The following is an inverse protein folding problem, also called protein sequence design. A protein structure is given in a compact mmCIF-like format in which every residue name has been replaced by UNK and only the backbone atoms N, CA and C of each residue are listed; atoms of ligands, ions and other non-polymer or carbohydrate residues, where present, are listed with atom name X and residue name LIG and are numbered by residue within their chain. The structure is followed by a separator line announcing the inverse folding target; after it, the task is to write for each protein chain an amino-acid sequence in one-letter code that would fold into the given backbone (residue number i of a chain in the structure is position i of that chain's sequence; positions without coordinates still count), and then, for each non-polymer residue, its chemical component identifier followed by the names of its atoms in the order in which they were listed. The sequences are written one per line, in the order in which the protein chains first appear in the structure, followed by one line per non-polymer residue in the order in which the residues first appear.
data_IF_713923609422
#
_entry.id   IF_713923609422
#
_cell.length_a   1.000
_cell.length_b   1.000
_cell.length_c   1.000
_cell.angle_alpha   90.00
_cell.angle_beta   90.00
_cell.angle_gamma   90.00
#
_symmetry.space_group_name_H-M   'P 1'
#
loop_
_entity.id
_entity.type
_entity.pdbx_description
1 polymer ?
#
# COMPACT_ATOMS: atom_id res chain seq x y z
N UNK A 1 -12.49 -9.25 -14.72
CA UNK A 1 -11.67 -9.94 -13.85
C UNK A 1 -13.17 -11.35 -13.86
N UNK A 2 -14.36 -10.83 -13.71
CA UNK A 2 -15.84 -12.19 -13.67
C UNK A 2 -15.19 -12.77 -14.44
N UNK A 3 -15.56 -11.83 -15.95
CA UNK A 3 -16.03 -12.68 -17.25
C UNK A 3 -14.43 -13.72 -17.70
N UNK A 4 -13.61 -13.52 -16.78
CA UNK A 4 -11.93 -14.37 -17.24
C UNK A 4 -11.23 -12.79 -18.10
N UNK A 5 -11.37 -11.69 -18.09
CA UNK A 5 -11.12 -11.31 -18.76
C UNK A 5 -9.70 -10.71 -18.23
N UNK A 6 -8.64 -10.55 -18.29
CA UNK A 6 -7.00 -10.40 -17.69
C UNK A 6 -6.88 -9.05 -17.58
N UNK A 7 -7.16 -8.33 -16.68
CA UNK A 7 -7.15 -6.82 -16.36
C UNK A 7 -4.99 -6.56 -16.36
N UNK A 8 -4.65 -5.44 -17.52
CA UNK A 8 -3.46 -4.78 -17.07
C UNK A 8 -3.39 -3.74 -16.40
N UNK A 9 -3.32 -2.81 -15.62
CA UNK A 9 -3.03 -1.81 -14.53
C UNK A 9 -1.89 -1.21 -15.41
N UNK A 10 -2.13 -0.14 -15.94
CA UNK A 10 -0.98 0.80 -16.37
C UNK A 10 -0.73 2.32 -15.48
N UNK A 11 0.08 2.81 -14.73
CA UNK A 11 0.15 3.87 -14.34
C UNK A 11 -0.41 5.22 -15.22
N UNK A 12 -0.47 6.18 -15.04
CA UNK A 12 -1.00 7.40 -15.35
C UNK A 12 0.48 8.52 -15.77
N UNK A 13 1.47 8.18 -14.99
CA UNK A 13 2.64 8.51 -15.26
C UNK A 13 3.69 7.88 -16.12
N UNK A 14 3.21 6.53 -16.30
CA UNK A 14 4.15 5.94 -17.52
C UNK A 14 4.28 6.49 -18.68
N UNK A 15 5.64 6.35 -19.28
CA UNK A 15 5.89 7.13 -20.70
C UNK A 15 5.26 6.12 -21.61
N UNK A 16 5.39 6.57 -23.04
CA UNK A 16 4.80 6.10 -23.88
C UNK A 16 5.38 4.52 -24.38
N UNK A 17 7.26 4.62 -24.12
CA UNK A 17 7.85 3.49 -24.23
C UNK A 17 7.64 2.57 -23.41
N UNK A 18 6.65 3.28 -22.21
CA UNK A 18 6.89 2.23 -21.20
C UNK A 18 5.02 1.23 -21.26
N UNK A 19 4.33 2.04 -21.90
CA UNK A 19 3.11 1.71 -22.49
C UNK A 19 3.34 0.57 -23.82
N UNK A 20 3.90 1.08 -24.60
CA UNK A 20 4.60 -0.06 -25.72
C UNK A 20 5.01 -1.41 -24.89
N UNK A 21 5.46 -1.19 -24.00
CA UNK A 21 6.76 -2.68 -23.10
C UNK A 21 5.06 -2.78 -22.90
N UNK A 22 4.67 -2.77 -22.34
CA UNK A 22 3.75 -3.31 -21.34
C UNK A 22 2.68 -3.61 -21.99
N UNK A 23 2.31 -3.34 -22.90
CA UNK A 23 1.25 -3.87 -23.99
C UNK A 23 1.38 -4.89 -24.93
N UNK A 24 2.91 -5.09 -25.15
CA UNK A 24 3.18 -6.04 -25.98
C UNK A 24 3.51 -7.42 -25.57
N UNK A 25 4.48 -6.72 -24.00
CA UNK A 25 4.52 -8.30 -23.38
C UNK A 25 3.41 -9.32 -22.66
N UNK A 26 2.03 -8.50 -22.43
CA UNK A 26 0.64 -9.03 -21.88
C UNK A 26 -0.36 -8.91 -23.44
N UNK A 27 0.29 -9.16 -24.69
CA UNK A 27 -0.38 -8.55 -25.59
C UNK A 27 -1.97 -8.56 -25.76
N UNK A 28 -2.01 -6.89 -24.90
CA UNK A 28 -2.96 -5.97 -24.79
C UNK A 28 -4.02 -6.06 -26.07
N UNK A 29 -5.18 -6.25 -26.18
CA UNK A 29 -6.41 -6.57 -26.85
C UNK A 29 -7.08 -4.98 -26.93
N UNK A 30 -7.04 -4.35 -25.72
CA UNK A 30 -8.09 -3.60 -25.55
C UNK A 30 -7.78 -2.38 -24.45
N UNK A 31 -7.67 -1.21 -24.28
CA UNK A 31 -7.07 -0.22 -23.77
C UNK A 31 -8.57 0.34 -23.05
N UNK A 32 -8.64 0.83 -22.23
CA UNK A 32 -9.47 1.76 -21.21
C UNK A 32 -8.42 3.20 -20.69
N UNK A 33 -8.58 4.35 -21.69
CA UNK A 33 -7.81 5.54 -21.16
C UNK A 33 -8.66 6.44 -20.48
N UNK A 34 -8.52 7.31 -19.40
CA UNK A 34 -9.21 8.06 -18.52
C UNK A 34 -9.73 9.13 -19.77
N UNK A 35 -9.09 10.02 -20.06
CA UNK A 35 -8.96 11.28 -20.92
C UNK A 35 -7.84 11.09 -22.21
N UNK A 36 -8.57 11.92 -22.93
CA UNK A 36 -7.58 12.52 -24.25
C UNK A 36 -5.89 12.37 -23.99
N UNK A 37 -5.80 12.73 -22.69
CA UNK A 37 -3.63 12.84 -22.42
C UNK A 37 -3.19 11.30 -22.40
N UNK A 38 -3.81 10.51 -22.00
CA UNK A 38 -3.48 9.37 -21.83
C UNK A 38 -4.24 8.19 -23.20
N UNK A 39 -4.99 8.81 -23.88
CA UNK A 39 -5.16 8.42 -25.37
C UNK A 39 -4.35 8.96 -26.20
N UNK A 40 -4.06 9.84 -26.58
CA UNK A 40 -2.96 10.27 -26.94
C UNK A 40 -1.18 9.54 -26.87
N UNK A 41 -0.96 9.36 -25.46
CA UNK A 41 -0.12 8.52 -25.16
C UNK A 41 0.38 7.27 -26.03
N UNK A 42 -1.61 6.16 -25.29
CA UNK A 42 -1.38 5.20 -25.98
C UNK A 42 -1.20 5.22 -27.69
N UNK A 43 -2.06 5.88 -28.51
CA UNK A 43 -1.93 6.33 -29.85
C UNK A 43 -0.68 7.04 -30.46
N UNK A 44 -0.10 7.60 -29.85
CA UNK A 44 1.31 7.56 -30.27
C UNK A 44 2.74 6.51 -30.36
N UNK A 45 2.50 5.45 -29.68
CA UNK A 45 2.90 3.89 -29.90
C UNK A 45 1.82 2.67 -30.76
N UNK A 46 0.91 3.02 -30.99
CA UNK A 46 -0.33 1.84 -31.50
C UNK A 46 0.36 1.17 -32.64
N UNK A 47 1.04 2.01 -34.19
CA UNK A 47 1.53 1.13 -34.77
C UNK A 47 2.79 -0.12 -34.30
N UNK A 48 2.96 0.48 -32.96
CA UNK A 48 3.81 -0.86 -31.80
C UNK A 48 3.44 -1.77 -31.28
N UNK A 49 2.44 -1.84 -31.40
CA UNK A 49 1.22 -2.39 -30.83
C UNK A 49 0.09 -3.32 -31.52
N UNK A 50 0.84 -4.42 -32.26
CA UNK A 50 0.24 -4.96 -33.40
C UNK A 50 -1.12 -5.72 -32.80
N UNK A 51 -1.30 -5.63 -31.29
CA UNK A 51 -2.11 -6.54 -30.70
C UNK A 51 -3.12 -5.93 -30.19
N UNK A 52 -2.86 -4.85 -29.94
CA UNK A 52 -4.07 -3.70 -29.86
C UNK A 52 -5.19 -3.24 -30.64
N UNK A 53 -6.34 -3.76 -29.94
CA UNK A 53 -7.95 -3.33 -30.92
C UNK A 53 -7.87 -1.70 -30.43
N UNK A 54 -9.27 -1.62 -29.71
CA UNK A 54 -9.96 -0.59 -29.36
C UNK A 54 -9.16 -0.11 -28.37
N UNK A 55 -9.36 1.38 -28.21
CA UNK A 55 -9.10 2.56 -27.36
C UNK A 55 -10.28 3.30 -27.33
N UNK A 56 -10.75 2.85 -25.54
CA UNK A 56 -11.83 3.93 -25.35
C UNK A 56 -11.90 4.44 -24.21
N UNK A 57 -12.03 5.77 -24.51
CA UNK A 57 -11.92 6.84 -23.42
C UNK A 57 -12.93 6.99 -22.30
N UNK A 58 -12.69 6.84 -20.92
CA UNK A 58 -13.71 7.12 -20.44
C UNK A 58 -14.50 8.34 -20.00
N UNK A 59 -13.39 9.46 -20.31
CA UNK A 59 -14.50 10.53 -20.19
C UNK A 59 -14.97 10.66 -21.49
N UNK A 60 -14.72 10.71 -22.39
CA UNK A 60 -15.86 10.59 -23.45
C UNK A 60 -16.68 9.40 -23.90
N UNK A 61 -17.39 9.20 -23.24
CA UNK A 61 -18.85 7.93 -23.08
C UNK A 61 -18.42 6.59 -23.02
N UNK A 62 -16.91 6.23 -22.91
CA UNK A 62 -16.54 4.74 -23.38
C UNK A 62 -17.06 3.69 -22.31
N UNK A 63 -17.81 4.44 -20.72
CA UNK A 63 -18.69 3.30 -19.89
C UNK A 63 -20.23 3.27 -20.94
N UNK A 64 -21.09 4.49 -21.08
CA UNK A 64 -21.92 4.10 -21.96
C UNK A 64 -21.86 3.43 -23.48
N UNK A 65 -20.86 3.32 -23.90
CA UNK A 65 -20.51 2.63 -25.27
C UNK A 65 -20.64 0.94 -25.21
N UNK A 66 -19.52 0.63 -24.05
CA UNK A 66 -19.52 -1.17 -23.46
C UNK A 66 -20.74 -0.94 -23.03
N UNK A 67 -21.53 -0.58 -22.30
CA UNK A 67 -23.24 -1.14 -22.00
C UNK A 67 -23.65 -0.81 -22.50
N UNK A 68 -23.86 -0.34 -24.20
CA UNK A 68 -24.95 -0.52 -24.93
C UNK A 68 -24.36 -1.93 -26.03
N UNK A 69 -22.93 -2.18 -26.62
CA UNK A 69 -22.29 -3.57 -26.31
C UNK A 69 -22.87 -4.84 -25.67
N UNK A 70 -23.11 -4.01 -24.46
CA UNK A 70 -23.35 -5.23 -23.01
C UNK A 70 -24.99 -5.88 -23.52
N UNK A 71 -25.39 -4.92 -24.46
CA UNK A 71 -27.26 -5.32 -24.15
C UNK A 71 -27.57 -6.29 -25.33
N UNK A 72 -26.34 -6.16 -25.94
CA UNK A 72 -26.37 -8.19 -26.65
C UNK A 72 -26.49 -9.32 -26.63
N UNK A 73 -25.60 -9.41 -25.40
CA UNK A 73 -25.24 -10.63 -24.24
C UNK A 73 -26.39 -11.11 -23.66
N UNK A 74 -26.91 -11.86 -23.46
CA UNK A 74 -28.07 -12.89 -22.64
C UNK A 74 -27.09 -12.70 -21.26
N UNK A 75 -28.07 -12.66 -20.14
CA UNK A 75 -27.95 -13.13 -19.00
C UNK A 75 -27.60 -14.32 -18.72
N UNK A 76 -28.04 -15.66 -19.52
CA UNK A 76 -27.55 -16.65 -19.85
C UNK A 76 -26.02 -16.76 -20.24
N UNK A 77 -25.36 -15.99 -21.05
CA UNK A 77 -24.40 -16.09 -21.76
C UNK A 77 -23.27 -15.41 -20.88
N UNK A 78 -23.39 -14.63 -20.34
CA UNK A 78 -23.09 -13.70 -18.94
C UNK A 78 -22.83 -14.86 -17.96
N UNK A 79 -23.80 -15.40 -17.30
CA UNK A 79 -23.41 -16.21 -16.23
C UNK A 79 -23.01 -17.51 -16.52
N UNK A 80 -22.66 -18.21 -17.87
CA UNK A 80 -22.02 -19.00 -18.57
C UNK A 80 -20.64 -18.97 -18.08
N UNK A 81 -20.31 -17.59 -18.96
CA UNK A 81 -18.97 -17.00 -18.77
C UNK A 81 -18.32 -16.86 -17.37
N UNK A 82 -19.21 -16.24 -16.57
CA UNK A 82 -18.92 -16.14 -15.20
C UNK A 82 -18.61 -17.71 -14.28
N UNK A 83 -19.35 -18.78 -14.67
CA UNK A 83 -19.36 -19.75 -14.25
C UNK A 83 -17.89 -20.51 -14.64
N UNK A 84 -17.22 -20.47 -15.30
CA UNK A 84 -15.62 -20.74 -16.21
C UNK A 84 -14.42 -20.35 -15.59
N UNK A 85 -14.67 -19.06 -14.78
CA UNK A 85 -13.54 -18.44 -13.73
C UNK A 85 -13.10 -19.60 -12.65
N UNK A 86 -12.11 -19.61 -12.72
CA UNK A 86 -11.59 -20.55 -11.76
C UNK A 86 -10.45 -19.63 -10.84
N UNK A 87 -10.56 -19.87 -8.93
CA UNK A 87 -9.67 -19.64 -8.56
C UNK A 87 -8.25 -19.18 -9.29
N UNK A 88 -7.83 -20.36 -9.87
CA UNK A 88 -6.31 -20.93 -10.17
C UNK A 88 -5.82 -19.65 -11.63
N UNK A 89 -6.94 -19.13 -12.00
CA UNK A 89 -6.85 -17.97 -13.51
C UNK A 89 -6.53 -17.02 -13.38
N UNK A 90 -5.80 -16.34 -13.82
CA UNK A 90 -4.82 -15.00 -13.91
C UNK A 90 -6.04 -13.70 -13.56
N UNK A 91 -6.00 -13.16 -12.64
CA UNK A 91 -6.84 -11.85 -12.70
C UNK A 91 -6.49 -10.51 -12.91
N UNK A 92 -4.99 -10.09 -12.88
CA UNK A 92 -4.51 -9.28 -13.41
C UNK A 92 -2.86 -9.71 -13.51
N UNK A 93 -2.05 -8.62 -14.46
CA UNK A 93 -0.47 -8.80 -14.36
C UNK A 93 -0.61 -7.63 -13.71
N UNK A 94 0.07 -6.96 -12.90
CA UNK A 94 0.63 -5.95 -12.49
C UNK A 94 2.70 -6.04 -13.13
N UNK A 95 2.83 -4.92 -13.19
CA UNK A 95 4.08 -4.54 -13.70
C UNK A 95 4.99 -3.55 -13.02
N UNK A 96 6.11 -4.44 -12.32
CA UNK A 96 6.49 -3.19 -11.26
C UNK A 96 7.90 -2.79 -11.29
N UNK A 97 8.79 -1.86 -11.31
CA UNK A 97 9.77 -0.74 -11.66
C UNK A 97 10.75 -1.96 -11.16
N UNK A 98 11.36 -2.93 -11.56
CA UNK A 98 12.80 -3.82 -11.31
C UNK A 98 13.85 -3.14 -11.09
N UNK A 99 14.60 -3.56 -10.48
CA UNK A 99 16.03 -2.95 -10.15
C UNK A 99 16.80 -2.88 -10.84
N UNK A 100 16.37 -3.69 -12.63
CA UNK A 100 17.17 -3.52 -13.91
C UNK A 100 16.46 -2.86 -14.93
N UNK A 101 15.92 -1.74 -14.38
CA UNK A 101 15.08 -0.74 -15.06
C UNK A 101 14.09 -0.72 -16.09
N UNK A 102 13.91 -2.43 -16.39
CA UNK A 102 12.69 -3.02 -17.11
C UNK A 102 11.46 -3.46 -16.11
N UNK A 103 10.57 -2.92 -16.07
CA UNK A 103 9.31 -3.55 -15.32
C UNK A 103 9.07 -5.08 -15.88
N UNK A 104 8.67 -5.88 -14.98
CA UNK A 104 8.41 -7.04 -14.46
C UNK A 104 7.08 -6.92 -14.39
N UNK A 105 6.37 -7.71 -15.42
CA UNK A 105 4.74 -8.13 -15.29
C UNK A 105 4.85 -9.40 -13.80
N UNK A 106 4.18 -9.20 -12.81
CA UNK A 106 3.76 -10.32 -11.65
C UNK A 106 1.87 -10.68 -11.77
N UNK A 107 2.28 -12.07 -12.52
CA UNK A 107 1.20 -12.52 -12.10
C UNK A 107 0.13 -13.40 -10.46
N UNK A 108 -0.91 -12.34 -10.40
CA UNK A 108 -1.81 -12.73 -9.76
C UNK A 108 -3.23 -13.37 -10.10
N UNK A 109 -3.09 -14.73 -9.40
CA UNK A 109 -4.94 -15.03 -9.99
C UNK A 109 -5.89 -14.49 -9.20
N UNK A 110 -6.87 -15.29 -9.30
CA UNK A 110 -8.35 -15.17 -8.12
C UNK A 110 -7.85 -15.37 -7.20
N UNK A 111 -7.17 -16.85 -6.90
CA UNK A 111 -7.22 -17.23 -5.32
C UNK A 111 -6.33 -16.66 -4.84
N UNK A 112 -5.23 -15.84 -5.15
CA UNK A 112 -4.26 -14.77 -4.59
C UNK A 112 -5.14 -13.92 -3.99
N UNK A 113 -6.03 -12.70 -4.34
CA UNK A 113 -6.87 -11.80 -4.47
C UNK A 113 -7.79 -12.01 -2.68
N UNK A 114 -8.56 -13.51 -3.26
CA UNK A 114 -9.67 -14.05 -2.25
C UNK A 114 -8.58 -14.17 -1.35
N UNK A 115 -7.81 -14.80 -0.83
CA UNK A 115 -7.02 -15.35 0.17
C UNK A 115 -6.54 -14.41 0.52
N UNK A 116 -5.50 -12.87 0.10
CA UNK A 116 -4.85 -12.09 0.56
C UNK A 116 -6.53 -11.10 1.78
N UNK A 117 -7.46 -11.13 0.76
CA UNK A 117 -8.45 -9.97 1.51
C UNK A 117 -9.27 -10.75 2.87
N UNK A 118 -9.57 -12.38 2.60
CA UNK A 118 -9.90 -12.37 3.92
C UNK A 118 -8.85 -12.95 4.90
N UNK A 119 -7.48 -12.69 4.19
CA UNK A 119 -6.18 -12.81 5.44
C UNK A 119 -6.29 -11.83 6.60
N UNK A 120 -6.08 -10.81 5.41
CA UNK A 120 -6.76 -9.26 6.06
C UNK A 120 -7.80 -9.12 7.16
N UNK A 121 -8.96 -9.48 6.55
CA UNK A 121 -9.91 -9.20 7.26
C UNK A 121 -9.92 -9.55 8.32
N UNK A 122 -9.67 -11.18 8.64
CA UNK A 122 -9.49 -11.68 9.70
C UNK A 122 -8.39 -10.98 10.73
N UNK A 123 -7.17 -11.04 10.53
CA UNK A 123 -6.09 -10.32 10.94
C UNK A 123 -6.51 -9.10 11.61
N UNK A 124 -7.62 -8.20 10.98
CA UNK A 124 -8.00 -6.63 11.67
C UNK A 124 -9.69 -6.62 11.33
N UNK A 125 -10.19 -7.37 12.20
CA UNK A 125 -11.35 -7.26 12.58
C UNK A 125 -11.90 -6.17 13.19
N UNK A 126 -11.04 -5.25 14.08
CA UNK A 126 -11.82 -4.35 14.93
C UNK A 126 -11.37 -2.99 13.44
N UNK A 127 -11.07 -3.36 12.18
CA UNK A 127 -10.88 -2.49 11.13
C UNK A 127 -12.02 -2.84 10.55
N UNK A 128 -12.45 -3.95 10.18
CA UNK A 128 -12.98 -4.43 8.88
C UNK A 128 -13.94 -5.16 9.42
N UNK A 129 -14.13 -5.01 10.61
CA UNK A 129 -15.60 -5.91 10.67
C UNK A 129 -16.73 -4.82 11.72
N UNK A 130 -16.31 -3.55 12.27
CA UNK A 130 -17.13 -2.97 13.54
C UNK A 130 -17.93 -2.04 12.23
N UNK A 131 -18.92 -2.25 13.16
CA UNK A 131 -20.14 -1.11 12.07
C UNK A 131 -18.94 -0.02 12.18
N UNK A 132 -20.12 1.14 10.66
CA UNK A 132 -19.99 2.42 10.15
C UNK A 132 -17.91 2.76 10.01
N UNK A 133 -17.67 1.73 9.62
CA UNK A 133 -15.99 1.46 9.26
C UNK A 133 -15.93 2.04 7.81
N UNK A 134 -15.13 3.02 7.55
CA UNK A 134 -14.99 4.01 6.42
C UNK A 134 -13.61 4.08 5.82
N UNK A 135 -13.47 3.98 4.75
CA UNK A 135 -12.02 4.43 3.82
C UNK A 135 -12.37 5.27 3.02
N UNK A 136 -11.58 6.44 2.97
CA UNK A 136 -11.17 7.17 1.79
C UNK A 136 -10.36 6.59 0.78
N UNK A 137 -10.29 6.08 -0.19
CA UNK A 137 -8.91 5.39 -0.82
C UNK A 137 -8.45 6.64 -2.23
N UNK A 138 -7.37 7.06 -2.19
CA UNK A 138 -6.78 7.86 -2.90
C UNK A 138 -5.62 7.57 -3.58
N UNK A 139 -4.88 6.10 -3.24
CA UNK A 139 -4.16 5.39 -3.91
C UNK A 139 -4.59 5.13 -5.26
N UNK A 140 -3.35 5.34 -6.33
CA UNK A 140 -4.12 3.96 -7.41
C UNK A 140 -3.96 2.92 -7.80
N UNK A 141 -5.97 2.36 -7.97
CA UNK A 141 -5.87 1.49 -8.19
C UNK A 141 -4.91 0.26 -9.44
N UNK A 142 -4.36 1.05 -10.00
CA UNK A 142 -2.92 0.09 -10.93
C UNK A 142 -1.87 -0.26 -9.92
N UNK A 143 -2.36 0.35 -8.70
CA UNK A 143 -0.83 -0.18 -7.55
C UNK A 143 -1.62 -1.29 -6.82
N UNK A 144 -1.07 -3.05 -6.34
CA UNK A 144 -1.85 -3.83 -5.98
C UNK A 144 -2.38 -3.41 -4.23
N UNK A 145 -1.67 -2.73 -3.64
CA UNK A 145 -2.11 -1.95 -2.38
C UNK A 145 -4.03 -1.06 -2.49
N UNK A 146 -3.86 -0.36 -3.32
CA UNK A 146 -4.59 0.14 -3.52
C UNK A 146 -5.61 -1.03 -3.84
N UNK A 147 -5.87 -1.53 -4.97
CA UNK A 147 -6.93 -2.79 -5.31
C UNK A 147 -7.45 -3.79 -3.98
N UNK A 148 -6.15 -4.30 -3.15
CA UNK A 148 -6.60 -5.10 -2.49
C UNK A 148 -7.39 -4.24 -1.01
N UNK A 149 -7.17 -3.05 -1.02
CA UNK A 149 -8.12 -2.46 -0.12
C UNK A 149 -9.53 -2.54 -0.96
N UNK A 150 -9.74 -1.92 -1.99
CA UNK A 150 -10.80 -2.01 -2.09
C UNK A 150 -11.35 -3.59 -2.38
N UNK A 151 -10.94 -4.80 -2.43
CA UNK A 151 -11.56 -5.85 -2.29
C UNK A 151 -12.01 -6.53 -0.73
N UNK A 152 -10.43 -5.19 0.78
CA UNK A 152 -11.15 -6.09 1.89
C UNK A 152 -12.13 -5.24 2.32
N UNK A 153 -12.32 -3.83 1.65
CA UNK A 153 -13.55 -2.96 1.95
C UNK A 153 -14.77 -3.86 1.45
N UNK A 154 -14.75 -4.62 0.54
CA UNK A 154 -15.76 -5.16 -0.20
C UNK A 154 -16.15 -6.57 0.72
N UNK A 155 -15.23 -7.39 1.28
CA UNK A 155 -15.75 -8.24 1.86
C UNK A 155 -15.35 -8.02 3.48
N UNK A 156 -15.06 -6.86 3.93
CA UNK A 156 -15.48 -6.48 5.20
C UNK A 156 -16.53 -5.40 5.34
N UNK A 157 -17.31 -5.02 6.55
CA UNK A 157 -18.18 -3.89 6.35
C UNK A 157 -17.52 -2.48 6.35
N UNK A 158 -17.12 -2.34 5.43
CA UNK A 158 -16.18 -0.63 5.10
C UNK A 158 -16.83 0.06 4.00
N UNK A 159 -17.61 0.88 4.48
CA UNK A 159 -18.13 1.88 3.10
C UNK A 159 -17.32 2.33 2.39
N UNK A 160 -16.46 2.40 1.43
CA UNK A 160 -15.54 2.63 0.72
C UNK A 160 -15.91 4.10 -0.24
N UNK A 161 -15.16 4.69 0.13
CA UNK A 161 -15.22 6.16 -0.76
C UNK A 161 -13.79 6.33 -1.78
N UNK A 162 -14.32 6.99 -2.63
CA UNK A 162 -13.26 6.96 -3.51
C UNK A 162 -12.63 9.02 -3.46
N UNK A 163 -11.66 9.35 -4.06
CA UNK A 163 -10.50 10.20 -4.67
C UNK A 163 -9.93 10.07 -5.35
N UNK A 164 -9.85 11.09 -6.72
CA UNK A 164 -8.95 10.78 -7.34
C UNK A 164 -7.83 12.10 -7.50
N UNK A 165 -8.06 13.19 -6.90
CA UNK A 165 -7.42 14.49 -6.93
C UNK A 165 -6.43 14.49 -5.29
N UNK A 166 -5.24 14.33 -5.35
CA UNK A 166 -4.18 15.10 -3.92
C UNK A 166 -4.81 16.18 -3.69
N UNK A 167 -5.15 17.22 -4.29
CA UNK A 167 -5.25 18.33 -4.07
C UNK A 167 -5.88 18.66 -3.15
N UNK A 168 -7.01 17.93 -3.56
CA UNK A 168 -8.35 18.07 -2.29
C UNK A 168 -8.59 17.41 -1.38
N UNK A 169 -7.63 15.86 -1.11
CA UNK A 169 -7.52 15.00 -0.10
C UNK A 169 -8.14 15.62 0.94
N UNK A 170 -7.71 16.60 1.80
CA UNK A 170 -7.97 17.43 3.27
C UNK A 170 -9.38 17.82 3.16
N UNK A 171 -9.89 18.67 2.42
CA UNK A 171 -11.42 18.56 2.04
C UNK A 171 -12.34 17.42 1.97
N UNK A 172 -11.50 16.78 1.31
CA UNK A 172 -12.49 14.74 0.82
C UNK A 172 -12.34 14.50 2.47
N UNK A 173 -10.96 14.10 2.86
CA UNK A 173 -11.14 13.54 4.77
C UNK A 173 -12.23 14.42 5.34
N UNK A 174 -12.24 15.34 5.28
CA UNK A 174 -13.39 16.03 6.32
C UNK A 174 -14.84 15.90 5.42
N UNK A 175 -15.06 15.89 4.40
CA UNK A 175 -16.28 15.91 3.85
C UNK A 175 -16.55 13.98 4.29
N UNK A 176 -15.97 13.40 3.76
CA UNK A 176 -16.21 11.81 4.21
C UNK A 176 -16.34 11.17 5.06
N UNK A 177 -15.21 11.91 6.07
CA UNK A 177 -14.86 11.76 7.68
C UNK A 177 -14.59 10.12 7.78
N UNK A 178 -13.29 9.77 7.39
CA UNK A 178 -12.97 7.89 7.87
C UNK A 178 -12.31 7.87 8.72
N UNK A 179 -12.78 6.62 9.21
CA UNK A 179 -12.50 5.70 10.76
C UNK A 179 -11.30 5.67 10.44
N UNK A 180 -10.65 4.77 9.32
CA UNK A 180 -9.28 4.86 9.31
C UNK A 180 -8.66 4.97 7.80
N UNK A 181 -7.40 5.39 8.04
CA UNK A 181 -6.28 5.64 6.66
C UNK A 181 -5.85 4.42 6.03
N UNK A 182 -5.38 4.58 4.70
CA UNK A 182 -4.38 4.41 4.70
C UNK A 182 -3.78 5.11 3.34
N UNK A 183 -2.37 5.34 4.22
CA UNK A 183 -1.36 5.89 2.91
C UNK A 183 0.46 5.39 3.29
N UNK A 184 1.16 6.30 2.57
CA UNK A 184 2.19 5.66 2.22
C UNK A 184 2.91 7.34 2.96
N UNK A 185 3.96 6.61 3.98
CA UNK A 185 4.65 7.76 4.65
C UNK A 185 4.58 8.78 4.68
N UNK A 186 5.23 9.31 3.27
CA UNK A 186 5.16 10.53 2.66
C UNK A 186 3.73 11.43 3.06
N UNK A 187 2.84 10.80 3.40
CA UNK A 187 1.59 11.42 3.41
C UNK A 187 1.54 11.88 5.17
N UNK A 188 1.96 11.46 5.82
CA UNK A 188 1.84 11.89 7.28
C UNK A 188 3.12 12.63 7.82
N UNK A 189 4.74 12.43 6.88
CA UNK A 189 5.67 13.65 6.66
C UNK A 189 4.93 14.99 6.37
N UNK A 190 4.09 15.07 4.75
CA UNK A 190 3.45 16.30 4.52
C UNK A 190 2.73 16.90 5.52
N UNK A 191 1.90 16.04 6.24
CA UNK A 191 0.83 16.75 7.04
C UNK A 191 1.85 17.15 8.37
N UNK A 192 2.86 15.83 9.16
CA UNK A 192 3.56 16.83 10.51
C UNK A 192 4.22 18.10 9.69
N UNK A 193 5.06 18.42 8.42
CA UNK A 193 5.80 19.81 8.04
C UNK A 193 4.66 20.78 7.63
N UNK A 194 3.46 20.64 7.17
CA UNK A 194 2.61 21.65 7.18
C UNK A 194 2.21 21.92 8.63
N UNK A 195 2.28 21.52 9.44
CA UNK A 195 1.66 21.38 10.72
C UNK A 195 2.91 22.32 11.21
N UNK A 196 3.93 21.87 11.57
CA UNK A 196 5.07 22.87 11.65
C UNK A 196 4.83 23.94 10.92
N UNK A 197 5.32 24.31 10.09
CA UNK A 197 5.42 25.62 8.87
C UNK A 197 4.26 26.45 9.42
N UNK A 198 2.97 25.74 9.55
CA UNK A 198 2.13 27.23 10.01
C UNK A 198 2.48 27.24 11.46
N UNK A 199 2.82 26.41 12.24
CA UNK A 199 3.26 27.26 13.33
C UNK A 199 4.44 28.33 13.25
N UNK A 200 5.40 28.04 12.32
CA UNK A 200 6.84 28.95 12.30
C UNK A 200 7.80 28.93 13.08
N UNK A 201 8.71 30.41 13.44
CA UNK A 201 9.73 30.26 13.84
C UNK A 201 9.29 31.02 15.57
N UNK A 202 7.78 31.55 15.49
CA UNK A 202 7.87 32.31 16.97
C UNK A 202 7.69 31.68 17.57
N UNK A 203 6.94 32.15 18.99
CA UNK A 203 6.37 31.52 20.47
C UNK A 203 5.36 30.14 20.15
N UNK A 204 4.43 30.09 18.83
CA UNK A 204 3.72 29.47 18.24
C UNK A 204 4.80 28.02 17.95
N UNK A 205 5.32 28.37 17.36
CA UNK A 205 7.14 27.20 16.76
C UNK A 205 7.27 26.46 17.70
N UNK A 206 7.53 27.75 19.24
CA UNK A 206 8.25 26.72 20.24
C UNK A 206 7.42 25.81 21.06
N UNK A 207 6.29 26.39 21.38
CA UNK A 207 5.00 25.73 21.63
C UNK A 207 4.54 24.26 20.82
N UNK A 208 4.29 24.90 19.42
CA UNK A 208 4.09 22.88 18.42
C UNK A 208 5.76 22.34 18.71
N UNK A 209 7.02 22.84 18.98
CA UNK A 209 8.42 21.98 18.81
C UNK A 209 7.97 20.89 20.22
N UNK A 210 7.99 21.83 21.56
CA UNK A 210 7.43 21.28 23.06
C UNK A 210 6.52 20.29 22.64
N UNK A 211 5.20 20.34 21.95
CA UNK A 211 4.31 19.72 22.29
C UNK A 211 4.76 17.76 21.09
N UNK A 212 5.56 18.42 19.84
CA UNK A 212 6.01 17.45 18.93
C UNK A 212 6.53 16.54 20.73
N UNK A 213 8.04 16.79 21.10
CA UNK A 213 8.55 16.37 22.10
C UNK A 213 7.64 15.68 23.17
N UNK A 214 7.01 16.40 23.67
CA UNK A 214 5.89 15.63 24.43
C UNK A 214 4.77 14.62 23.91
N UNK A 215 4.56 14.28 22.47
CA UNK A 215 4.05 13.21 21.98
C UNK A 215 5.05 12.32 21.95
N UNK A 216 6.23 12.51 21.43
CA UNK A 216 7.02 11.51 20.83
C UNK A 216 7.25 10.55 22.41
N UNK A 217 7.42 10.86 23.66
CA UNK A 217 7.71 11.14 24.81
C UNK A 217 7.04 10.38 25.34
N UNK A 218 5.89 10.67 25.03
CA UNK A 218 4.44 9.91 25.49
C UNK A 218 4.39 8.55 25.47
N UNK A 219 4.42 8.67 23.81
CA UNK A 219 4.24 7.32 22.60
C UNK A 219 5.62 6.31 22.78
N UNK A 220 6.85 7.06 23.06
CA UNK A 220 7.74 6.00 23.82
C UNK A 220 7.48 5.31 24.98
N UNK A 221 6.90 6.10 25.97
CA UNK A 221 6.55 5.69 27.38
C UNK A 221 5.71 4.73 27.60
N UNK A 222 4.45 4.95 26.67
CA UNK A 222 3.45 3.97 25.98
C UNK A 222 4.20 2.99 25.78
N UNK A 223 5.29 2.73 24.62
CA UNK A 223 5.40 1.20 23.92
C UNK A 223 6.67 0.73 24.92
N UNK A 224 6.97 1.40 26.05
CA UNK A 224 7.56 0.35 26.70
C UNK A 224 7.27 -0.15 27.68
N UNK A 225 5.60 -0.25 27.63
CA UNK A 225 4.77 -1.43 28.89
C UNK A 225 4.93 -0.41 30.24
N UNK A 226 6.06 0.77 30.58
CA UNK A 226 5.99 0.98 32.08
C UNK A 226 4.81 2.37 31.91
N UNK A 227 4.38 2.62 33.07
CA UNK A 227 3.54 3.70 33.72
C UNK A 227 4.41 4.79 33.04
N UNK A 228 3.05 5.61 32.39
CA UNK A 228 4.00 7.07 31.62
C UNK A 228 3.43 7.92 33.22
N UNK A 229 4.86 8.96 33.18
CA UNK A 229 4.94 9.77 34.48
C UNK A 229 3.32 10.65 34.80
N UNK A 230 3.07 11.07 35.53
CA UNK A 230 2.00 12.46 35.72
C UNK A 230 2.47 13.35 35.46
N UNK A 231 3.21 13.91 35.63
CA UNK A 231 3.37 15.37 34.60
C UNK A 231 3.66 15.30 33.11
N UNK A 232 4.03 14.43 32.80
CA UNK A 232 4.43 13.53 31.31
C UNK A 232 2.65 13.44 30.99
N UNK A 233 1.82 12.37 31.59
CA UNK A 233 0.40 12.57 30.82
C UNK A 233 -0.20 13.86 30.96
N UNK A 234 0.38 14.81 32.19
CA UNK A 234 -0.87 15.86 32.53
C UNK A 234 -0.68 17.07 31.27
N UNK A 235 0.60 16.86 31.08
CA UNK A 235 1.05 17.66 29.65
C UNK A 235 1.12 17.38 28.31
N UNK A 236 0.78 16.12 28.55
CA UNK A 236 0.00 15.59 27.27
C UNK A 236 -1.23 16.08 26.58
N UNK A 237 -1.92 16.05 27.85
CA UNK A 237 -3.40 16.25 28.29
C UNK A 237 -3.73 17.70 27.71
N UNK A 238 -2.75 18.44 28.19
CA UNK A 238 -2.84 20.05 27.56
C UNK A 238 -3.03 20.63 26.53
N UNK A 239 -1.54 19.56 25.29
CA UNK A 239 -1.48 19.44 24.23
C UNK A 239 -2.63 18.88 23.16
N UNK A 240 -3.04 17.68 24.19
CA UNK A 240 -4.01 17.34 23.34
C UNK A 240 -5.36 18.47 22.88
N UNK A 241 -5.41 19.46 23.78
CA UNK A 241 -6.79 20.45 23.57
C UNK A 241 -5.98 21.98 22.78
N UNK A 242 -4.51 22.01 23.05
CA UNK A 242 -4.19 22.79 22.01
C UNK A 242 -3.70 23.30 20.54
N UNK A 243 -3.15 21.51 20.47
CA UNK A 243 -2.28 21.20 19.47
C UNK A 243 -2.98 20.36 18.69
N UNK A 244 -3.10 18.84 19.53
CA UNK A 244 -3.06 17.82 18.52
C UNK A 244 -4.57 17.43 18.21
N UNK A 245 -5.54 18.11 18.81
CA UNK A 245 -7.19 17.85 18.54
C UNK A 245 -7.38 18.47 16.92
N UNK A 246 -6.64 19.85 16.57
CA UNK A 246 -6.22 20.53 15.18
C UNK A 246 -5.71 19.59 14.42
N UNK A 247 -4.64 18.41 14.73
CA UNK A 247 -3.81 17.59 13.57
C UNK A 247 -4.50 16.50 13.00
N UNK A 248 -5.85 15.96 14.27
CA UNK A 248 -6.75 14.77 13.64
C UNK A 248 -8.02 15.63 12.83
N UNK A 249 -8.25 17.02 13.21
CA UNK A 249 -9.19 17.39 12.48
C UNK A 249 -8.91 17.65 10.78
N UNK A 250 -7.50 17.59 10.81
CA UNK A 250 -7.24 17.47 8.98
C UNK A 250 -7.92 16.01 8.53
N UNK A 251 -7.66 15.16 9.60
CA UNK A 251 -8.50 13.59 9.00
C UNK A 251 -9.81 13.74 9.07
N UNK A 252 -10.58 14.67 9.35
CA UNK A 252 -12.13 14.64 9.64
C UNK A 252 -12.15 14.65 11.09
N UNK A 253 -11.77 13.85 11.94
CA UNK A 253 -12.24 13.77 13.25
C UNK A 253 -12.31 12.87 13.67
N UNK A 254 -12.65 11.54 13.21
CA UNK A 254 -12.87 10.04 13.06
C UNK A 254 -12.19 9.06 13.01
N UNK A 255 -10.82 9.08 12.64
CA UNK A 255 -9.32 8.58 12.38
C UNK A 255 -8.97 8.16 13.75
N UNK A 256 -9.86 6.58 13.98
CA UNK A 256 -9.20 5.78 14.93
C UNK A 256 -7.31 5.15 14.92
N UNK A 257 -7.08 5.04 13.60
CA UNK A 257 -6.03 4.42 13.24
C UNK A 257 -5.62 4.22 11.69
N UNK A 258 -4.25 4.54 11.42
CA UNK A 258 -3.68 4.78 10.06
C UNK A 258 -2.88 3.40 10.03
N UNK A 259 -2.99 3.31 8.45
CA UNK A 259 -1.96 1.93 7.89
C UNK A 259 -1.33 2.60 6.61
N UNK A 260 0.15 2.11 7.07
CA UNK A 260 1.00 3.07 6.64
C UNK A 260 2.25 1.69 6.08
N UNK A 261 2.24 1.50 4.62
CA UNK A 261 3.20 0.41 4.07
C UNK A 261 3.69 0.96 2.51
N UNK A 262 4.54 0.51 1.74
CA UNK A 262 5.03 0.92 0.81
C UNK A 262 6.45 1.22 0.47
N UNK A 263 6.56 2.14 1.76
CA UNK A 263 7.84 2.23 2.14
C UNK A 263 8.14 2.18 3.48
N UNK A 264 9.75 2.56 3.72
CA UNK A 264 9.70 2.51 5.78
C UNK A 264 9.45 3.80 6.14
N UNK A 265 8.92 3.59 7.13
CA UNK A 265 8.35 4.55 7.72
C UNK A 265 8.93 5.28 9.23
N UNK A 266 9.08 6.48 8.72
CA UNK A 266 10.32 7.20 10.04
C UNK A 266 9.58 7.20 11.66
N UNK A 267 10.60 6.43 12.33
CA UNK A 267 10.05 5.50 13.67
C UNK A 267 9.33 6.85 14.54
N UNK A 268 9.95 8.25 14.21
CA UNK A 268 10.31 9.37 14.64
C UNK A 268 8.59 10.24 14.47
N UNK A 269 8.23 10.08 12.96
CA UNK A 269 6.65 10.29 12.48
C UNK A 269 5.96 9.58 13.32
N UNK A 270 6.55 8.32 13.41
CA UNK A 270 5.20 7.41 14.07
C UNK A 270 4.81 7.16 15.49
N UNK A 271 6.04 7.78 16.04
CA UNK A 271 5.74 8.23 17.81
C UNK A 271 5.10 9.81 17.59
N UNK A 272 5.57 10.21 16.88
CA UNK A 272 4.58 11.72 17.04
C UNK A 272 3.41 11.50 16.84
N UNK A 273 2.51 10.52 15.85
CA UNK A 273 1.10 10.53 15.37
C UNK A 273 0.54 9.83 16.40
N UNK A 274 1.42 8.86 17.30
CA UNK A 274 0.92 7.92 18.21
C UNK A 274 0.69 9.03 19.51
N UNK A 275 1.35 9.88 19.39
CA UNK A 275 1.34 10.60 21.10
C UNK A 275 0.34 11.72 20.42
N UNK A 276 0.06 11.78 18.90
CA UNK A 276 -1.05 12.68 18.99
C UNK A 276 -2.60 12.34 19.09
N UNK A 277 -2.35 10.95 19.20
CA UNK A 277 -4.04 10.01 19.15
C UNK A 277 -4.04 9.17 17.93
N UNK A 278 -3.44 9.09 16.90
CA UNK A 278 -3.54 8.23 15.71
C UNK A 278 -2.17 7.37 15.43
N UNK A 279 -2.29 6.22 15.98
CA UNK A 279 -1.68 4.93 16.23
C UNK A 279 -0.95 4.71 14.79
N UNK A 280 -0.04 5.01 14.04
CA UNK A 280 0.31 4.54 12.47
C UNK A 280 0.74 2.76 12.20
N UNK A 281 0.03 2.22 12.24
CA UNK A 281 0.05 0.86 11.97
C UNK A 281 1.23 0.42 10.86
N UNK A 282 2.39 0.03 10.63
CA UNK A 282 2.99 -0.07 9.92
C UNK A 282 2.92 -1.53 8.98
N UNK A 283 2.86 -1.50 8.01
CA UNK A 283 2.80 -2.79 7.33
C UNK A 283 3.91 -3.27 6.16
N UNK A 284 3.73 -4.20 5.68
CA UNK A 284 4.84 -4.78 4.63
C UNK A 284 4.25 -5.83 3.89
N UNK A 285 4.62 -5.69 2.36
CA UNK A 285 4.00 -6.64 1.31
C UNK A 285 4.72 -5.79 -0.02
N UNK A 286 4.50 -6.80 -1.05
CA UNK A 286 4.63 -6.36 -2.09
C UNK A 286 3.94 -6.78 -3.36
N UNK A 287 4.15 -6.53 -4.51
CA UNK A 287 3.48 -7.03 -5.84
C UNK A 287 3.21 -8.43 -5.74
N UNK A 288 4.53 -9.16 -5.42
CA UNK A 288 4.49 -10.74 -5.69
C UNK A 288 4.16 -11.25 -4.32
N UNK A 289 3.38 -10.66 -3.44
CA UNK A 289 2.32 -11.38 -1.69
C UNK A 289 0.85 -10.72 -2.25
N UNK A 290 0.25 -10.17 -3.72
CA UNK A 290 -0.86 -9.03 -3.36
C UNK A 290 -1.28 -8.28 -2.58
N UNK A 291 0.01 -7.56 -2.37
CA UNK A 291 -0.02 -6.55 -1.07
C UNK A 291 0.29 -7.27 0.08
N UNK A 292 -0.53 -6.76 1.66
CA UNK A 292 0.25 -6.70 2.72
C UNK A 292 0.36 -8.75 3.22
N UNK A 293 1.38 -9.00 3.52
CA UNK A 293 2.17 -10.45 4.22
C UNK A 293 2.27 -10.01 5.50
N UNK A 294 2.39 -8.66 6.20
CA UNK A 294 2.22 -8.42 7.99
C UNK A 294 2.25 -7.15 8.20
N UNK A 295 1.37 -7.03 9.14
CA UNK A 295 0.94 -5.97 9.57
C UNK A 295 0.76 -5.36 10.78
N UNK A 296 0.91 -4.20 11.72
CA UNK A 296 1.09 -3.95 13.26
C UNK A 296 -0.73 -4.36 13.42
N UNK A 297 -0.75 -5.04 14.59
CA UNK A 297 -2.02 -5.18 15.32
C UNK A 297 -2.47 -3.72 16.06
N UNK A 298 -4.08 -3.52 15.64
CA UNK A 298 -4.54 -2.18 16.41
C UNK A 298 -4.09 -2.35 17.89
N UNK A 299 -4.12 -3.63 18.63
CA UNK A 299 -3.77 -3.61 19.82
C UNK A 299 -2.36 -4.44 20.17
N UNK A 300 -1.29 -3.80 21.06
CA UNK A 300 0.12 -4.21 21.13
C UNK A 300 0.83 -3.78 20.03
N UNK A 301 0.45 -2.86 18.96
CA UNK A 301 1.69 -2.85 17.87
C UNK A 301 2.89 -2.35 18.56
N UNK A 302 4.16 -2.72 17.78
CA UNK A 302 5.56 -2.48 17.94
C UNK A 302 5.92 -1.52 16.79
N UNK A 303 6.45 -0.04 17.14
CA UNK A 303 6.70 1.06 16.79
C UNK A 303 8.32 0.66 15.84
N UNK A 304 8.53 0.61 14.85
CA UNK A 304 9.71 0.55 14.37
C UNK A 304 9.32 -1.22 13.54
N UNK A 305 8.66 -1.69 13.53
CA UNK A 305 8.36 -3.31 13.05
C UNK A 305 7.04 -3.29 12.37
N UNK A 306 7.38 -3.76 10.99
CA UNK A 306 6.48 -3.78 10.26
C UNK A 306 5.17 -5.17 10.53
N UNK A 307 5.29 -5.47 11.72
CA UNK A 307 3.87 -5.77 12.60
C UNK A 307 4.27 -7.76 12.29
N UNK A 308 3.00 -8.47 12.48
CA UNK A 308 2.84 -9.40 12.36
C UNK A 308 2.49 -10.13 11.35
N UNK A 309 2.91 -11.24 10.89
CA UNK A 309 2.99 -11.52 9.24
C UNK A 309 1.03 -11.87 9.83
N UNK A 310 0.14 -11.82 8.48
CA UNK A 310 -1.13 -12.29 8.47
C UNK A 310 -1.68 -13.66 8.29
N UNK A 311 -2.92 -13.83 8.58
CA UNK A 311 -3.52 -15.31 9.08
C UNK A 311 -3.03 -16.12 8.00
N UNK A 312 -2.50 -16.64 8.17
CA UNK A 312 -1.83 -17.76 6.66
C UNK A 312 -0.92 -17.20 5.94
N UNK A 313 -0.01 -16.54 6.32
CA UNK A 313 0.90 -15.83 5.85
C UNK A 313 2.20 -16.50 6.87
N UNK A 314 3.29 -17.24 6.43
CA UNK A 314 4.13 -17.62 7.08
C UNK A 314 5.69 -16.63 6.77
N UNK A 315 6.43 -15.91 7.44
CA UNK A 315 7.19 -15.24 7.34
C UNK A 315 8.60 -16.02 7.80
N UNK A 316 9.01 -16.20 7.46
CA UNK A 316 10.86 -16.48 8.16
C UNK A 316 11.95 -15.61 7.53
N UNK A 317 13.42 -16.05 8.00
CA UNK A 317 14.48 -15.06 7.50
C UNK A 317 15.71 -16.53 7.51
N UNK A 318 16.32 -16.58 6.21
CA UNK A 318 17.45 -17.43 5.85
C UNK A 318 18.13 -17.01 6.64
N UNK A 319 19.49 -18.24 5.90
CA UNK A 319 20.79 -17.69 6.69
C UNK A 319 21.99 -16.49 6.32
N UNK A 320 21.49 -16.21 5.13
CA UNK A 320 21.47 -14.77 4.85
C UNK A 320 21.50 -13.54 5.73
N UNK A 321 20.00 -13.87 6.38
CA UNK A 321 18.95 -12.56 6.84
C UNK A 321 18.39 -12.28 5.59
N UNK A 322 17.85 -12.60 4.28
CA UNK A 322 16.90 -12.41 3.87
C UNK A 322 15.47 -13.03 4.28
N UNK A 323 14.60 -12.29 4.34
CA UNK A 323 13.06 -12.41 4.70
C UNK A 323 12.64 -13.33 3.45
N UNK A 324 12.14 -14.33 4.01
CA UNK A 324 11.34 -15.25 2.77
C UNK A 324 10.12 -15.49 2.99
N UNK A 325 9.12 -14.98 2.55
CA UNK A 325 7.67 -15.61 2.57
C UNK A 325 7.06 -16.17 1.63
N UNK A 326 5.93 -17.57 2.54
CA UNK A 326 5.30 -18.52 2.09
C UNK A 326 3.84 -18.28 2.33
N UNK A 327 2.89 -18.19 1.32
CA UNK A 327 1.52 -17.90 1.35
C UNK A 327 0.74 -18.14 0.24
N UNK A 328 -1.08 -18.50 0.29
CA UNK A 328 -1.20 -18.49 -1.02
C UNK A 328 -1.32 -17.37 -1.70
N UNK A 329 -0.99 -16.33 -1.24
CA UNK A 329 -1.30 -14.48 -1.82
C UNK A 329 0.01 -14.40 -2.87
N UNK A 330 1.37 -15.57 -2.62
CA UNK A 330 1.97 -15.70 -3.28
C UNK A 330 1.86 -15.23 -4.77
N UNK A 331 2.49 -14.56 -5.61
CA UNK A 331 2.19 -14.40 -7.53
C UNK A 331 2.31 -16.36 -8.25
N UNK A 332 1.83 -16.08 -9.07
CA UNK A 332 1.87 -17.47 -9.81
C UNK A 332 3.55 -17.91 -10.60
N UNK A 333 4.15 -16.62 -11.21
CA UNK A 333 5.51 -15.85 -11.05
C UNK A 333 5.44 -14.62 -11.91
N UNK A 334 6.57 -14.66 -12.77
CA UNK A 334 6.68 -13.13 -13.41
C UNK A 334 6.36 -13.57 -15.25
N UNK A 335 5.55 -13.13 -15.36
CA UNK A 335 5.11 -13.39 -17.11
C UNK A 335 6.20 -13.19 -17.88
N UNK A 336 6.25 -14.07 -18.79
CA UNK A 336 7.15 -14.24 -19.63
C UNK A 336 8.76 -14.28 -18.92
N UNK A 337 8.44 -14.78 -17.88
CA UNK A 337 10.06 -14.88 -16.86
C UNK A 337 10.42 -16.10 -16.44
N UNK A 338 10.06 -17.25 -16.79
CA UNK A 338 10.52 -18.20 -15.49
C UNK A 338 11.83 -18.31 -15.49
N UNK A 339 12.75 -17.69 -15.30
CA UNK A 339 13.81 -17.70 -15.11
C UNK A 339 13.87 -17.25 -13.54
N UNK A 340 13.11 -15.94 -13.53
CA UNK A 340 13.01 -15.16 -12.89
C UNK A 340 12.18 -15.79 -11.47
N UNK A 341 11.82 -16.15 -12.18
CA UNK A 341 10.42 -16.96 -11.28
C UNK A 341 10.70 -18.10 -10.50
N UNK A 342 11.46 -18.92 -11.01
CA UNK A 342 12.50 -19.86 -10.88
C UNK A 342 13.50 -19.18 -9.12
N UNK A 343 14.12 -18.16 -9.95
CA UNK A 343 14.93 -17.63 -8.74
C UNK A 343 14.35 -16.63 -7.56
N UNK A 344 13.46 -16.43 -7.81
CA UNK A 344 12.65 -15.65 -6.95
C UNK A 344 12.00 -16.51 -5.34
N UNK A 345 10.99 -17.66 -6.31
CA UNK A 345 10.12 -18.18 -5.84
C UNK A 345 10.75 -19.89 -5.72
N UNK A 346 11.46 -20.26 -4.60
CA UNK A 346 11.93 -21.91 -4.25
C UNK A 346 11.39 -22.46 -3.25
N UNK A 347 11.00 -23.57 -3.64
CA UNK A 347 9.97 -24.48 -2.63
C UNK A 347 8.83 -24.13 -2.21
N UNK A 348 8.12 -22.95 -2.81
CA UNK A 348 7.14 -22.19 -2.57
C UNK A 348 7.52 -20.92 -1.46
N UNK A 349 8.31 -20.81 -1.30
CA UNK A 349 8.96 -19.59 -0.81
C UNK A 349 9.52 -18.67 -1.62
N UNK A 350 8.56 -17.12 -1.53
CA UNK A 350 9.17 -16.35 -2.09
C UNK A 350 10.68 -15.30 -1.54
N UNK A 351 11.71 -15.03 -2.29
CA UNK A 351 12.76 -14.55 -1.70
C UNK A 351 12.47 -12.95 -2.06
N UNK A 352 12.10 -11.98 -0.92
CA UNK A 352 11.80 -10.49 -0.96
C UNK A 352 13.10 -9.75 -1.73
N UNK A 353 14.53 -9.93 -1.63
CA UNK A 353 15.21 -9.10 -1.59
C UNK A 353 15.46 -8.27 -0.39
N UNK A 354 14.93 -8.47 0.46
CA UNK A 354 14.91 -7.49 1.92
C UNK A 354 15.31 -8.38 3.05
N UNK A 355 16.50 -7.44 3.81
CA UNK A 355 16.86 -8.15 4.84
C UNK A 355 15.86 -7.86 6.11
N UNK A 356 16.00 -8.37 7.01
CA UNK A 356 14.95 -8.14 8.40
C UNK A 356 15.49 -9.47 9.51
N UNK A 357 14.77 -9.32 10.58
CA UNK A 357 14.66 -9.78 11.46
C UNK A 357 13.49 -10.30 12.55
N UNK A 358 12.83 -10.96 13.20
CA UNK A 358 12.02 -11.57 13.74
C UNK A 358 12.16 -11.84 15.52
N UNK A 359 11.61 -10.83 15.99
CA UNK A 359 11.76 -11.11 17.65
C UNK A 359 10.79 -12.24 18.11
N UNK A 360 10.69 -12.38 19.41
CA UNK A 360 10.53 -13.55 20.16
C UNK A 360 8.87 -13.34 20.35
N UNK A 361 8.47 -12.65 20.29
CA UNK A 361 7.12 -12.39 20.12
C UNK A 361 6.30 -12.57 18.48
N UNK A 362 7.19 -12.28 17.95
CA UNK A 362 6.43 -12.76 16.23
C UNK A 362 6.70 -11.43 15.33
N UNK A 363 7.23 -10.24 16.03
CA UNK A 363 7.35 -9.29 15.29
C UNK A 363 8.21 -9.50 14.28
N UNK A 364 8.48 -8.86 12.93
CA UNK A 364 8.92 -8.77 11.92
C UNK A 364 9.44 -7.34 11.69
N UNK A 365 10.97 -7.27 11.99
CA UNK A 365 11.68 -5.64 11.26
C UNK A 365 12.51 -6.11 9.81
N UNK A 366 12.41 -4.84 9.28
CA UNK A 366 13.19 -4.49 7.76
C UNK A 366 14.59 -4.03 8.28
N UNK A 367 15.66 -4.25 8.04
CA UNK A 367 16.95 -3.59 8.74
C UNK A 367 17.17 -3.36 7.05
N UNK A 368 17.36 -3.50 5.98
CA UNK A 368 17.41 -3.08 4.57
C UNK A 368 17.37 -3.85 3.90
N UNK A 369 18.14 -3.68 2.30
CA UNK A 369 18.03 -4.49 1.11
C UNK A 369 19.09 -5.16 0.72
N UNK A 370 18.81 -6.44 0.24
CA UNK A 370 20.11 -7.23 0.08
C UNK A 370 21.31 -6.33 -0.82
N UNK A 371 20.54 -5.86 -2.18
CA UNK A 371 21.16 -5.58 -2.96
C UNK A 371 22.03 -3.73 -2.71
N UNK A 372 21.24 -3.59 -1.61
CA UNK A 372 21.80 -2.14 -0.92
C UNK A 372 23.22 -2.50 -0.01
N UNK A 373 23.52 -3.70 -0.16
CA UNK A 373 24.48 -3.90 1.04
C UNK A 373 25.66 -3.89 0.25
N UNK A 374 26.78 -2.47 0.99
CA UNK A 374 28.01 -2.50 0.44
C UNK A 374 28.89 -3.71 1.43
N UNK A 375 29.62 -4.13 0.42
CA UNK A 375 31.01 -4.84 0.75
C UNK A 375 32.21 -4.42 0.97
N UNK A 376 32.43 -4.00 2.41
CA UNK A 376 33.65 -3.34 2.41
C UNK A 376 34.84 -4.15 2.80
N UNK A 377 35.73 -3.77 1.98
CA UNK A 377 36.95 -4.42 1.55
C UNK A 377 37.93 -4.86 2.85
N UNK A 378 37.38 -5.26 4.24
CA UNK A 378 37.15 -5.94 5.33
C UNK A 378 36.36 -6.88 5.39
N UNK A 379 35.58 -6.95 4.31
CA UNK A 379 34.44 -8.46 4.89
C UNK A 379 33.28 -8.22 6.10
N UNK A 380 33.26 -6.56 6.30
CA UNK A 380 31.93 -6.09 6.84
C UNK A 380 31.28 -5.78 5.95
N UNK A 381 29.61 -6.46 6.63
CA UNK A 381 28.33 -6.09 5.73
C UNK A 381 27.70 -4.59 6.67
N UNK A 382 28.07 -4.00 5.74
CA UNK A 382 27.16 -2.75 6.66
C UNK A 382 26.29 -2.10 5.79
N UNK A 383 24.98 -2.36 6.32
CA UNK A 383 23.52 -1.39 5.83
C UNK A 383 24.25 -0.12 5.34
N UNK A 384 23.78 0.64 4.39
CA UNK A 384 23.67 1.91 4.04
C UNK A 384 23.70 3.02 5.45
N UNK A 385 24.49 3.12 6.07
CA UNK A 385 24.83 4.14 6.99
C UNK A 385 23.86 5.52 6.03
N UNK A 386 22.60 5.97 6.93
CA UNK A 386 21.70 7.30 6.38
C UNK A 386 22.53 8.48 6.07
N UNK A 387 22.49 8.71 4.55
CA UNK A 387 23.08 9.76 4.46
C UNK A 387 22.32 11.20 4.97
N UNK A 388 22.66 11.55 6.07
CA UNK A 388 22.47 12.69 6.17
C UNK A 388 22.87 14.31 5.31
N UNK A 389 21.83 14.70 4.37
CA UNK A 389 21.88 15.40 3.84
C UNK A 389 22.33 16.46 4.91
N UNK A 390 23.31 17.50 4.25
CA UNK A 390 24.00 18.97 5.12
C UNK A 390 23.17 19.79 5.09
N UNK A 391 22.83 20.32 5.88
CA UNK A 391 22.32 21.54 6.61
C UNK A 391 21.54 22.64 5.25
#
# INVERSE_FOLDING_TARGET
MSIGALTVPVYETNSPAQVKMIFNDANVKMAFAEDDFQRDKIESVRDQCPDLGDVYVIGLGAIDTIIEYGRAVSDAEFLEREQTVKGSDLATIVYTSGSTGTPKGVELTHANFVFITYSGVNSMPDIAMKPNRRLLLFLPLAHVFARYMQFFCFAGNVSLGLSSNLKTILADFKAFKPTFILAVPRIFEKIYNAASQKAGAGFKGRVFADATQTACDWSHAQQSGGSIPLALNAKHALYNKLVYSSIMEVFGGHVEYAVSGGAPLDSSIAHFFNGVGLPLLEGYGMTETCAPSSVNPTEGYKIGTIGLPLQGVTMGVDEEGELCIKSPAVCAGYHNNPDVTKQQIVDGWLHTGDLGSIDDDGFVSIVGRKKDLIITAGGRTSPHARWKHPS
#
